data_IF_107562030744
#
_entry.id   IF_107562030744
#
_cell.length_a   1.000
_cell.length_b   1.000
_cell.length_c   1.000
_cell.angle_alpha   90.00
_cell.angle_beta   90.00
_cell.angle_gamma   90.00
#
_symmetry.space_group_name_H-M   'P 1'
#
loop_
_entity.id
_entity.type
_entity.pdbx_description
1 polymer ?
#
# COMPACT_ATOMS: atom_id res chain seq x y z
N UNK A 1 18.41 -18.15 -13.73
CA UNK A 1 19.43 -18.05 -13.45
C UNK A 1 20.06 -18.25 -12.43
N UNK A 2 21.47 -19.39 -11.94
CA UNK A 2 22.08 -19.42 -10.10
C UNK A 2 21.69 -18.47 -9.74
N UNK A 3 22.47 -17.11 -10.30
CA UNK A 3 22.47 -16.25 -9.21
C UNK A 3 21.24 -15.48 -8.54
N UNK A 4 20.62 -15.18 -9.86
CA UNK A 4 18.94 -14.99 -9.51
C UNK A 4 18.48 -15.66 -8.57
N UNK A 5 18.31 -16.68 -8.34
CA UNK A 5 17.90 -17.89 -7.30
C UNK A 5 18.20 -18.03 -6.07
N UNK A 6 19.98 -17.40 -6.13
CA UNK A 6 20.52 -17.00 -4.76
C UNK A 6 20.45 -15.75 -4.34
N UNK A 7 20.48 -14.40 -4.73
CA UNK A 7 20.58 -13.53 -4.53
C UNK A 7 18.99 -12.54 -4.74
N UNK A 8 18.40 -12.74 -5.27
CA UNK A 8 17.34 -12.26 -6.17
C UNK A 8 16.23 -11.80 -4.74
N UNK A 9 15.91 -12.84 -4.01
CA UNK A 9 14.92 -13.27 -2.85
C UNK A 9 15.52 -12.05 -1.53
N UNK A 10 16.60 -12.14 -0.81
CA UNK A 10 17.40 -11.74 -0.02
C UNK A 10 17.86 -9.91 -0.56
N UNK A 11 17.78 -9.55 -1.97
CA UNK A 11 18.45 -7.94 -2.31
C UNK A 11 16.49 -7.89 -2.04
N UNK A 12 15.54 -8.15 -2.61
CA UNK A 12 14.70 -7.52 -2.36
C UNK A 12 13.63 -7.75 -1.08
N UNK A 13 13.94 -8.69 -0.25
CA UNK A 13 13.75 -8.29 1.17
C UNK A 13 14.09 -7.23 2.01
N UNK A 14 15.72 -6.68 1.47
CA UNK A 14 16.70 -5.91 1.87
C UNK A 14 16.17 -4.42 1.19
N UNK A 15 15.93 -4.32 0.39
CA UNK A 15 15.03 -3.48 -0.33
C UNK A 15 13.92 -2.99 -0.03
N UNK A 16 12.95 -3.50 -0.08
CA UNK A 16 11.91 -3.03 0.82
C UNK A 16 11.63 -2.83 1.97
N UNK A 17 12.89 -3.05 3.06
CA UNK A 17 13.17 -2.20 4.19
C UNK A 17 13.98 -1.00 3.61
N UNK A 18 14.96 -0.77 2.95
CA UNK A 18 15.62 -0.09 2.73
C UNK A 18 15.08 1.35 2.07
N UNK A 19 13.97 1.06 1.50
CA UNK A 19 13.07 2.13 1.15
C UNK A 19 12.30 2.84 2.05
N UNK A 20 12.44 2.26 3.17
CA UNK A 20 11.50 3.46 4.03
C UNK A 20 12.31 4.86 4.29
N UNK A 21 13.66 4.66 4.01
CA UNK A 21 14.03 6.33 4.10
C UNK A 21 14.87 6.46 2.93
N UNK A 22 14.02 7.08 1.66
CA UNK A 22 14.87 7.58 0.48
C UNK A 22 15.41 8.70 0.58
N UNK A 23 14.85 9.54 1.52
CA UNK A 23 15.52 11.38 1.23
C UNK A 23 15.04 11.65 0.55
N UNK A 24 14.03 11.38 0.03
CA UNK A 24 13.10 12.29 -1.50
C UNK A 24 11.57 13.21 -0.68
N UNK A 25 11.05 13.82 -1.67
CA UNK A 25 10.03 14.46 -0.47
C UNK A 25 8.82 14.27 -0.68
N UNK A 26 8.94 12.85 -1.57
CA UNK A 26 7.77 12.14 -2.34
C UNK A 26 7.60 10.80 -1.09
N UNK A 27 8.81 10.58 -1.00
CA UNK A 27 9.20 9.14 0.29
C UNK A 27 8.02 8.49 0.49
N UNK A 28 6.73 9.33 1.35
CA UNK A 28 6.40 8.58 1.78
C UNK A 28 5.42 7.55 1.04
N UNK A 29 4.83 8.24 -0.35
CA UNK A 29 4.27 7.51 -1.17
C UNK A 29 4.99 6.40 -1.75
N UNK A 30 5.95 7.25 -2.50
CA UNK A 30 6.52 5.79 -3.42
C UNK A 30 6.96 5.12 -2.63
N UNK A 31 7.36 4.72 -1.10
CA UNK A 31 7.79 3.00 -1.24
C UNK A 31 6.77 2.49 -0.97
N UNK A 32 4.94 2.65 -0.95
CA UNK A 32 4.08 1.49 -1.07
C UNK A 32 4.01 1.29 -2.44
N UNK A 33 4.36 1.68 -3.59
CA UNK A 33 4.06 2.15 -4.94
C UNK A 33 5.44 0.99 -4.96
N UNK A 34 6.55 1.06 -4.49
CA UNK A 34 7.98 0.06 -4.70
C UNK A 34 7.64 -1.16 -4.34
N UNK A 35 6.87 -1.08 -2.96
CA UNK A 35 6.73 -2.32 -1.93
C UNK A 35 5.59 -3.43 -2.72
N UNK A 36 4.63 -2.19 -3.79
CA UNK A 36 3.98 -3.04 -4.53
C UNK A 36 4.39 -4.58 -5.69
N UNK A 37 5.56 -3.12 -6.62
CA UNK A 37 6.21 -4.05 -7.53
C UNK A 37 7.11 -5.16 -6.47
N UNK A 38 7.64 -4.72 -5.70
CA UNK A 38 8.44 -5.89 -4.95
C UNK A 38 7.31 -7.09 -4.02
N UNK A 39 6.30 -6.94 -4.20
CA UNK A 39 5.19 -8.07 -3.74
C UNK A 39 4.61 -8.95 -4.64
N UNK A 40 4.72 -8.31 -6.40
CA UNK A 40 4.29 -8.54 -7.46
C UNK A 40 5.47 -9.67 -7.92
N UNK A 41 6.47 -9.39 -7.75
CA UNK A 41 8.19 -10.13 -7.93
C UNK A 41 7.66 -11.65 -7.12
N UNK A 42 7.73 -11.06 -5.72
CA UNK A 42 7.83 -12.29 -4.79
C UNK A 42 6.67 -13.38 -4.93
N UNK A 43 5.26 -12.70 -5.05
CA UNK A 43 4.21 -14.28 -5.28
C UNK A 43 4.57 -14.96 -6.80
N UNK A 44 5.31 -14.13 -8.08
CA UNK A 44 6.14 -14.81 -9.15
C UNK A 44 7.00 -15.98 -9.02
N UNK A 45 8.13 -15.39 -7.57
CA UNK A 45 9.57 -16.21 -7.16
C UNK A 45 8.96 -17.28 -6.57
N UNK A 46 7.73 -16.85 -6.12
CA UNK A 46 7.14 -18.04 -4.79
C UNK A 46 6.54 -19.36 -5.75
N UNK A 47 6.18 -19.44 -6.86
CA UNK A 47 5.55 -20.41 -8.13
C UNK A 47 6.71 -21.35 -8.49
N UNK A 48 8.07 -20.60 -8.37
CA UNK A 48 9.01 -21.04 -8.57
C UNK A 48 10.08 -22.20 -7.61
N UNK A 49 9.64 -23.68 -7.46
CA UNK A 49 10.65 -24.32 -6.65
C UNK A 49 11.66 -24.12 -6.30
N UNK A 50 12.40 -23.12 -7.81
CA UNK A 50 13.99 -23.69 -7.26
C UNK A 50 14.33 -21.91 -6.39
N UNK A 51 13.47 -21.18 -6.26
CA UNK A 51 13.71 -20.13 -4.77
C UNK A 51 13.13 -20.66 -3.67
N UNK A 52 12.31 -21.46 -3.13
CA UNK A 52 11.99 -21.80 -2.32
C UNK A 52 12.44 -22.34 -1.35
N UNK A 53 13.72 -22.68 -1.18
CA UNK A 53 15.25 -22.37 -0.72
C UNK A 53 15.52 -21.67 -0.17
N UNK A 54 15.85 -20.26 -0.96
CA UNK A 54 16.86 -19.16 -0.58
C UNK A 54 15.26 -18.64 0.39
N UNK A 55 14.04 -18.41 0.17
CA UNK A 55 12.69 -18.07 0.77
C UNK A 55 13.35 -18.72 2.60
N UNK A 56 13.42 -19.90 2.65
CA UNK A 56 13.14 -20.82 3.56
C UNK A 56 14.79 -20.63 4.68
N UNK A 57 15.93 -20.27 3.92
CA UNK A 57 17.33 -19.52 4.25
C UNK A 57 17.34 -18.43 5.02
N UNK A 58 16.51 -17.24 4.34
CA UNK A 58 16.10 -15.97 4.74
C UNK A 58 15.30 -15.95 6.12
N UNK A 59 14.22 -16.92 6.13
CA UNK A 59 13.51 -16.90 6.89
C UNK A 59 13.60 -17.82 8.11
N UNK A 60 15.19 -18.84 8.56
CA UNK A 60 15.67 -18.82 9.18
C UNK A 60 17.19 -17.68 9.80
N UNK A 61 17.31 -16.84 8.95
CA UNK A 61 18.11 -15.82 9.20
C UNK A 61 18.03 -14.78 10.00
N UNK A 62 16.50 -15.05 10.33
CA UNK A 62 16.29 -13.88 10.92
C UNK A 62 16.09 -12.40 11.10
N UNK A 63 17.11 -11.67 10.95
CA UNK A 63 17.51 -10.28 11.08
C UNK A 63 16.84 -9.47 10.33
N UNK A 64 17.18 -10.05 8.76
CA UNK A 64 16.34 -9.58 7.57
C UNK A 64 15.10 -9.59 8.01
N UNK A 65 14.62 -10.61 7.81
CA UNK A 65 13.36 -11.30 7.47
C UNK A 65 12.31 -10.75 9.15
N UNK A 66 12.79 -10.86 9.67
CA UNK A 66 12.04 -9.75 10.85
C UNK A 66 11.37 -8.45 10.57
N UNK A 67 12.90 -7.97 10.36
CA UNK A 67 12.58 -6.57 9.55
C UNK A 67 11.57 -6.18 8.56
N UNK A 68 11.45 -7.27 7.36
CA UNK A 68 11.26 -7.17 6.60
C UNK A 68 9.45 -7.44 6.79
N UNK A 69 9.21 -8.34 7.80
CA UNK A 69 7.88 -9.12 8.02
C UNK A 69 6.99 -7.43 9.17
N UNK A 70 8.29 -6.65 10.04
CA UNK A 70 7.44 -5.64 10.96
C UNK A 70 7.26 -4.74 9.80
N UNK A 71 7.93 -4.59 8.71
CA UNK A 71 7.81 -3.29 7.86
C UNK A 71 6.33 -3.86 6.86
N UNK A 72 6.02 -4.62 6.41
CA UNK A 72 5.40 -5.13 5.90
C UNK A 72 3.37 -5.48 7.03
N UNK A 73 3.90 -5.45 8.17
CA UNK A 73 3.10 -5.54 8.93
C UNK A 73 2.58 -3.66 9.20
N UNK A 74 3.49 -2.94 9.44
CA UNK A 74 2.89 -1.48 9.33
C UNK A 74 2.50 -1.23 8.50
N UNK A 75 3.00 -1.15 7.25
CA UNK A 75 2.39 -0.96 5.99
C UNK A 75 1.18 -1.48 6.19
N UNK A 76 0.86 -2.98 6.14
CA UNK A 76 -0.82 -2.97 6.44
C UNK A 76 -1.77 -2.57 6.77
N UNK A 77 -1.26 -2.16 8.24
CA UNK A 77 -2.22 -1.43 9.09
C UNK A 77 -2.16 -0.12 8.93
N UNK A 78 -1.34 0.81 8.44
CA UNK A 78 -1.52 1.78 7.50
C UNK A 78 -1.97 2.21 7.02
N UNK A 79 -2.44 1.31 5.50
CA UNK A 79 -2.97 1.67 4.17
C UNK A 79 -4.22 0.86 4.69
N UNK A 80 -5.00 0.02 5.74
CA UNK A 80 -6.01 -0.42 5.84
C UNK A 80 -6.80 0.63 6.45
N UNK A 81 -5.81 1.35 7.62
CA UNK A 81 -6.42 2.66 8.66
C UNK A 81 -6.72 3.69 7.72
N UNK A 82 -5.79 3.98 6.96
CA UNK A 82 -6.04 4.94 5.90
C UNK A 82 -7.25 5.23 5.31
N UNK A 83 -7.29 3.47 4.46
CA UNK A 83 -8.50 3.50 3.78
C UNK A 83 -9.66 3.06 4.08
N UNK A 84 -9.53 3.02 5.62
CA UNK A 84 -11.51 2.94 6.13
C UNK A 84 -11.60 4.52 6.58
N UNK A 85 -10.64 5.49 6.87
CA UNK A 85 -10.71 6.96 6.92
C UNK A 85 -11.10 7.42 5.92
N UNK A 86 -10.39 6.66 4.62
CA UNK A 86 -11.57 7.50 3.38
C UNK A 86 -12.52 6.99 2.98
N UNK A 87 -12.99 5.97 3.27
CA UNK A 87 -14.58 5.46 2.65
C UNK A 87 -15.04 5.87 3.96
N UNK A 88 -14.83 5.87 4.91
CA UNK A 88 -15.70 7.31 5.88
C UNK A 88 -16.04 8.33 5.28
N UNK A 89 -14.77 9.56 5.22
CA UNK A 89 -15.11 10.64 4.92
C UNK A 89 -15.78 10.50 3.53
N UNK A 90 -15.85 9.63 2.69
CA UNK A 90 -16.73 9.47 0.83
C UNK A 90 -17.89 9.38 1.26
N UNK A 91 -18.44 8.41 2.65
CA UNK A 91 -19.40 8.38 2.91
C UNK A 91 -20.52 9.42 3.78
N UNK A 92 -19.67 10.29 4.09
CA UNK A 92 -20.43 11.47 4.82
C UNK A 92 -20.43 12.51 3.97
N UNK A 93 -19.73 12.86 2.86
CA UNK A 93 -19.78 13.74 1.85
C UNK A 93 -21.01 13.06 0.88
N UNK A 94 -21.24 12.11 0.74
CA UNK A 94 -22.28 11.08 -0.44
C UNK A 94 -24.05 11.36 0.82
N UNK A 95 -23.26 11.30 2.24
CA UNK A 95 -24.71 11.41 2.51
C UNK A 95 -25.05 13.15 2.74
N UNK A 96 -24.41 14.03 2.80
CA UNK A 96 -24.32 15.45 2.62
C UNK A 96 -25.39 15.44 0.54
N UNK A 97 -24.76 14.88 0.15
CA UNK A 97 -25.14 15.04 -1.18
C UNK A 97 -26.63 14.88 -1.71
N UNK A 98 -26.94 13.80 -0.94
CA UNK A 98 -27.72 13.13 -0.82
C UNK A 98 -29.21 14.13 -0.18
N UNK A 99 -28.86 14.57 0.82
CA UNK A 99 -30.26 15.43 1.70
C UNK A 99 -30.21 17.03 0.64
N UNK A 100 -30.58 16.84 -0.49
CA UNK A 100 -30.74 17.71 -1.33
C UNK A 100 -31.22 19.04 -0.86
N UNK A 101 -32.14 19.54 0.24
CA UNK A 101 -32.43 20.32 0.80
C UNK A 101 -31.32 20.86 0.96
N UNK A 102 -30.69 20.24 1.87
CA UNK A 102 -29.53 21.02 2.59
C UNK A 102 -28.75 21.90 1.66
N UNK A 103 -28.26 20.49 0.88
CA UNK A 103 -27.33 20.46 -0.30
C UNK A 103 -27.61 22.17 -1.09
N UNK A 104 -28.69 21.91 -1.36
CA UNK A 104 -28.81 23.42 -1.92
C UNK A 104 -28.86 24.57 -1.64
N UNK A 105 -28.87 24.45 -0.33
CA UNK A 105 -28.83 25.96 0.51
C UNK A 105 -27.14 26.14 0.29
N UNK A 106 -25.98 25.00 0.05
CA UNK A 106 -24.91 25.42 0.52
C UNK A 106 -24.71 26.67 -0.78
N UNK A 107 -23.17 27.54 -0.49
CA UNK A 107 -22.82 28.07 -1.43
C UNK A 107 -22.14 27.55 -2.88
N UNK A 108 -22.10 27.50 -4.04
CA UNK A 108 -22.11 26.58 -5.52
C UNK A 108 -20.40 26.10 -4.85
N UNK A 109 -19.57 27.61 -4.27
CA UNK A 109 -18.44 27.34 -4.21
C UNK A 109 -17.81 26.17 -3.06
N UNK A 110 -18.53 25.89 -2.07
CA UNK A 110 -18.97 24.78 -1.13
C UNK A 110 -19.37 23.53 -2.01
N UNK A 111 -20.27 23.43 -2.51
CA UNK A 111 -20.28 22.41 -3.04
C UNK A 111 -19.43 21.78 -4.01
N UNK A 112 -18.69 22.75 -4.74
CA UNK A 112 -17.52 22.76 -5.48
C UNK A 112 -16.07 21.92 -5.20
N UNK A 113 -16.46 22.40 -3.92
CA UNK A 113 -14.81 22.04 -2.98
C UNK A 113 -15.38 20.51 -2.17
N UNK A 114 -16.51 19.98 -1.69
CA UNK A 114 -16.58 18.60 -1.09
C UNK A 114 -17.09 18.17 -2.44
N UNK A 115 -17.51 18.42 -3.69
CA UNK A 115 -17.41 17.17 -4.90
C UNK A 115 -15.82 17.05 -5.22
N UNK A 116 -14.89 17.92 -5.10
CA UNK A 116 -13.77 17.83 -5.46
C UNK A 116 -12.77 16.66 -4.38
N UNK A 117 -13.30 17.37 -2.42
CA UNK A 117 -12.68 16.69 -2.30
C UNK A 117 -13.33 14.57 -2.07
N UNK A 118 -14.37 14.62 -2.63
CA UNK A 118 -14.99 13.49 -2.70
C UNK A 118 -14.21 12.19 -3.77
N UNK A 119 -14.11 13.40 -4.70
CA UNK A 119 -13.05 12.65 -5.99
C UNK A 119 -11.90 12.97 -5.71
N UNK A 120 -10.92 13.27 -4.61
CA UNK A 120 -10.14 12.81 -4.07
C UNK A 120 -9.90 12.01 -3.21
N UNK A 121 -10.62 11.63 -2.56
CA UNK A 121 -10.96 10.46 -1.39
C UNK A 121 -11.19 9.22 -2.05
N UNK A 122 -11.67 9.14 -3.32
CA UNK A 122 -12.47 7.94 -4.06
C UNK A 122 -11.31 7.17 -4.57
N UNK A 123 -10.00 8.75 -5.14
CA UNK A 123 -8.93 8.22 -6.17
C UNK A 123 -7.73 7.58 -5.23
N UNK A 124 -8.01 8.06 -3.77
CA UNK A 124 -6.79 7.65 -2.54
C UNK A 124 -7.46 6.28 -1.88
N UNK A 125 -8.25 6.26 -1.82
CA UNK A 125 -8.91 4.97 -1.00
C UNK A 125 -8.99 3.77 -1.98
N UNK A 126 -8.85 4.22 -3.45
CA UNK A 126 -8.91 2.99 -4.25
C UNK A 126 -7.39 2.78 -4.26
N UNK A 127 -6.28 3.22 -4.70
CA UNK A 127 -5.22 3.14 -4.43
C UNK A 127 -4.89 2.63 -2.85
N UNK A 128 -5.01 2.87 -2.12
CA UNK A 128 -4.91 2.27 -0.66
C UNK A 128 -5.45 1.03 -0.73
N UNK A 129 -6.35 0.67 -0.71
CA UNK A 129 -6.97 -0.13 -0.84
C UNK A 129 -6.57 -1.43 -1.72
N UNK A 130 -5.82 -1.22 -2.94
CA UNK A 130 -5.02 -2.20 -3.94
C UNK A 130 -3.94 -2.33 -3.37
N UNK A 131 -2.97 -1.91 -2.62
CA UNK A 131 -1.88 -1.95 -1.78
C UNK A 131 -1.76 -2.51 -0.62
N UNK A 132 -2.75 -2.42 0.27
CA UNK A 132 -3.35 -3.29 0.97
C UNK A 132 -3.73 -4.76 0.95
N UNK A 133 -4.32 -4.60 0.06
CA UNK A 133 -4.80 -6.59 -0.43
C UNK A 133 -3.56 -7.13 -1.13
N UNK A 134 -2.77 -6.51 -1.93
CA UNK A 134 -1.43 -6.91 -2.45
C UNK A 134 -1.11 -7.64 -1.33
N UNK A 135 -0.52 -6.41 -0.58
CA UNK A 135 0.56 -6.80 0.86
C UNK A 135 0.11 -7.78 1.74
N UNK A 136 -1.25 -7.80 1.89
CA UNK A 136 -2.50 -9.05 2.59
C UNK A 136 -1.67 -10.04 1.91
N UNK A 137 -2.51 -10.58 0.93
CA UNK A 137 -2.12 -11.34 -0.29
C UNK A 137 -0.68 -12.10 -0.13
N UNK A 138 0.32 -11.37 -0.07
CA UNK A 138 1.64 -11.68 -0.31
C UNK A 138 2.51 -13.00 1.14
#
# INVERSE_FOLDING_TARGET
>A
HPLSVKLLVPSLMKFYTDVEHTGATSEFYDKFTIRYHISTIFKSLWQNIGHHGTFMEEFNSGKQFVRYINMLINDTTFLLDESLESLKRIHEVQEEMKNKEQWDLLPRDQQQARQSQLAQDERVSRSYLALATETVDM
#
